data_IF_435722139358
#
_entry.id   IF_435722139358
#
_cell.length_a   1.000
_cell.length_b   1.000
_cell.length_c   1.000
_cell.angle_alpha   90.00
_cell.angle_beta   90.00
_cell.angle_gamma   90.00
#
_symmetry.space_group_name_H-M   'P 1'
#
loop_
_entity.id
_entity.type
_entity.pdbx_description
1 polymer ?
#
# COMPACT_ATOMS: atom_id res chain seq x y z
N UNK A 1 -16.59 -11.15 3.82
CA UNK A 1 -16.34 -9.79 2.97
C UNK A 1 -16.36 -8.89 3.19
N UNK A 2 -17.54 -8.45 3.84
CA UNK A 2 -17.60 -6.73 3.72
C UNK A 2 -16.46 -6.61 5.44
N UNK A 3 -16.33 -7.14 6.29
CA UNK A 3 -15.66 -6.72 7.27
C UNK A 3 -13.82 -6.77 6.78
N UNK A 4 -13.35 -7.99 6.18
CA UNK A 4 -12.16 -8.02 5.56
C UNK A 4 -11.73 -6.90 4.68
N UNK A 5 -13.01 -6.76 3.54
CA UNK A 5 -12.92 -5.38 2.91
C UNK A 5 -12.34 -4.21 3.83
N UNK A 6 -13.46 -3.45 4.90
CA UNK A 6 -12.62 -2.93 6.03
C UNK A 6 -11.64 -2.39 6.80
N UNK A 7 -11.00 -4.04 7.16
CA UNK A 7 -9.75 -4.44 7.60
C UNK A 7 -8.16 -4.22 6.43
N UNK A 8 -8.79 -4.28 5.10
CA UNK A 8 -7.92 -4.22 4.14
C UNK A 8 -7.85 -3.24 3.56
N UNK A 9 -9.04 -2.05 4.14
CA UNK A 9 -9.10 -0.36 3.83
C UNK A 9 -8.07 0.39 4.56
N UNK A 10 -7.93 -0.67 5.92
CA UNK A 10 -7.07 0.33 7.28
C UNK A 10 -5.72 -0.09 6.81
N UNK A 11 -5.18 -1.19 6.17
CA UNK A 11 -3.87 -1.69 6.09
C UNK A 11 -3.19 -0.43 5.65
N UNK A 12 -1.88 0.09 6.04
CA UNK A 12 -1.12 1.08 6.07
C UNK A 12 0.10 0.61 5.36
N UNK A 13 1.04 0.82 4.66
CA UNK A 13 2.09 0.31 3.46
C UNK A 13 3.00 1.99 3.16
N UNK A 14 3.99 1.66 3.57
CA UNK A 14 5.24 3.00 3.37
C UNK A 14 5.82 2.72 2.04
N UNK A 15 5.59 3.44 0.90
CA UNK A 15 6.29 3.58 -0.19
C UNK A 15 7.57 4.54 0.20
N UNK A 16 8.75 4.18 -0.41
CA UNK A 16 10.08 5.28 -0.68
C UNK A 16 10.69 5.88 -1.60
N UNK A 17 11.55 6.79 -1.76
CA UNK A 17 11.86 7.31 -3.43
C UNK A 17 13.33 7.76 -2.07
N UNK A 18 14.30 8.19 -3.09
CA UNK A 18 15.78 8.66 -2.68
C UNK A 18 16.33 8.21 -1.72
N UNK A 19 16.64 6.38 -2.00
CA UNK A 19 16.72 6.19 -0.63
C UNK A 19 16.75 5.94 0.71
N UNK A 20 15.27 6.43 0.54
CA UNK A 20 14.12 6.78 2.11
C UNK A 20 14.40 8.05 2.56
N UNK A 21 14.75 9.01 1.55
CA UNK A 21 14.45 10.74 2.18
C UNK A 21 13.17 10.89 1.92
N UNK A 22 12.58 10.14 1.37
CA UNK A 22 11.08 10.62 0.93
C UNK A 22 10.35 9.19 1.16
N UNK A 23 9.35 9.27 2.29
CA UNK A 23 8.68 8.19 3.01
C UNK A 23 7.02 9.13 2.37
N UNK A 24 6.61 7.86 2.06
CA UNK A 24 4.88 7.84 2.00
C UNK A 24 4.19 6.86 2.30
N UNK A 25 3.05 6.65 3.39
CA UNK A 25 2.43 6.32 4.15
C UNK A 25 1.08 6.73 3.42
N UNK A 26 0.64 5.09 2.75
CA UNK A 26 -1.00 5.06 2.30
C UNK A 26 -1.50 4.32 3.00
N UNK A 27 -2.95 4.16 3.30
CA UNK A 27 -3.66 2.83 3.36
C UNK A 27 -4.58 2.17 1.85
N UNK A 28 -5.17 1.17 2.37
CA UNK A 28 -5.55 0.59 1.36
C UNK A 28 -7.09 0.87 0.52
N UNK A 29 -7.39 2.35 1.38
CA UNK A 29 -8.32 2.86 0.59
C UNK A 29 -7.45 4.10 -0.66
N UNK A 30 -5.84 4.10 -0.75
CA UNK A 30 -5.46 4.71 -1.35
C UNK A 30 -5.47 6.34 -0.58
N UNK A 31 -5.75 6.38 0.81
CA UNK A 31 -5.38 7.80 1.18
C UNK A 31 -4.50 8.07 1.68
N UNK A 32 -3.33 9.09 1.60
CA UNK A 32 -2.81 9.23 2.52
C UNK A 32 -2.41 9.70 3.29
N UNK A 33 -1.38 9.35 4.51
CA UNK A 33 -1.67 9.05 5.93
C UNK A 33 -0.98 10.20 6.39
N UNK A 34 0.58 10.05 5.36
CA UNK A 34 1.79 10.76 5.93
C UNK A 34 3.20 10.71 4.78
N UNK A 35 3.16 12.16 4.52
CA UNK A 35 4.58 12.00 4.27
C UNK A 35 5.69 12.72 5.13
N UNK A 36 6.21 12.10 4.91
CA UNK A 36 7.95 12.35 5.45
C UNK A 36 9.17 12.52 4.54
N UNK A 37 9.52 13.63 4.94
CA UNK A 37 10.91 14.04 3.99
C UNK A 37 12.09 14.46 4.53
N UNK A 38 12.58 13.91 4.59
CA UNK A 38 14.48 14.28 5.20
C UNK A 38 14.81 15.73 4.62
N UNK A 39 14.98 16.58 5.90
CA UNK A 39 15.38 17.95 5.89
C UNK A 39 16.58 17.93 4.81
N UNK A 40 17.53 17.31 4.21
CA UNK A 40 18.39 17.91 3.52
C UNK A 40 17.60 18.54 2.44
N UNK A 41 16.56 17.32 1.78
CA UNK A 41 15.79 17.71 0.48
C UNK A 41 14.93 19.39 0.11
N UNK A 42 15.41 19.81 1.49
CA UNK A 42 14.35 21.09 1.32
C UNK A 42 16.18 22.47 0.86
N UNK A 43 16.59 22.16 1.10
CA UNK A 43 17.77 22.88 0.37
C UNK A 43 18.35 22.72 -1.51
N UNK A 44 17.70 21.28 -1.39
CA UNK A 44 17.42 21.16 -2.95
C UNK A 44 16.88 21.83 -4.19
N UNK A 45 16.82 21.30 -4.92
CA UNK A 45 16.09 21.99 -6.03
C UNK A 45 14.23 21.27 -5.71
N UNK A 46 13.27 21.99 -5.95
CA UNK A 46 11.95 22.16 -5.93
C UNK A 46 11.80 20.97 -6.70
N UNK A 47 12.14 20.77 -8.54
CA UNK A 47 11.72 19.80 -9.44
C UNK A 47 12.23 18.60 -8.85
N UNK A 48 13.37 18.23 -8.19
CA UNK A 48 13.85 17.26 -7.43
C UNK A 48 12.87 16.74 -6.56
N UNK A 49 12.35 17.43 -5.75
CA UNK A 49 11.61 16.86 -4.39
C UNK A 49 10.04 16.49 -4.65
N UNK A 50 9.82 17.58 -5.89
CA UNK A 50 8.46 17.14 -6.61
C UNK A 50 8.67 15.51 -7.40
N UNK A 51 9.76 15.52 -7.70
CA UNK A 51 10.00 13.49 -8.26
C UNK A 51 9.75 12.85 -7.09
N UNK A 52 10.47 12.91 -6.19
CA UNK A 52 10.84 11.90 -5.29
C UNK A 52 9.57 11.66 -4.50
N UNK A 53 8.91 12.50 -4.36
CA UNK A 53 7.55 12.73 -3.72
C UNK A 53 6.25 11.66 -5.00
N UNK A 54 6.98 11.68 -5.71
CA UNK A 54 5.24 11.41 -7.22
C UNK A 54 6.55 9.64 -6.55
N UNK A 55 7.56 9.91 -7.07
CA UNK A 55 8.13 8.43 -6.88
C UNK A 55 8.03 7.47 -5.59
N UNK A 56 8.04 8.23 -4.09
CA UNK A 56 7.73 7.31 -3.05
C UNK A 56 6.11 6.86 -2.92
N UNK A 57 5.55 8.01 -3.65
CA UNK A 57 3.45 7.59 -3.27
C UNK A 57 3.56 6.57 -4.14
N UNK A 58 4.08 6.34 -5.77
CA UNK A 58 4.00 5.64 -6.51
C UNK A 58 4.78 4.55 -6.42
N UNK A 59 5.27 3.73 -5.64
CA UNK A 59 6.11 2.87 -4.41
C UNK A 59 5.08 2.67 -3.59
N UNK A 60 4.74 3.32 -3.39
CA UNK A 60 3.19 3.06 -1.82
C UNK A 60 2.16 2.37 -2.61
N UNK A 61 1.51 3.02 -3.45
CA UNK A 61 0.58 2.43 -4.32
C UNK A 61 0.85 0.80 -5.16
N UNK A 62 1.87 0.50 -5.16
CA UNK A 62 2.11 -1.03 -5.87
C UNK A 62 1.93 -1.45 -4.35
N UNK A 63 3.02 -1.46 -3.88
CA UNK A 63 3.03 -1.93 -1.78
C UNK A 63 1.70 -2.50 -1.71
N UNK A 64 0.82 -1.38 -1.59
CA UNK A 64 -0.73 -1.35 -1.39
C UNK A 64 -1.67 -2.56 -1.85
N UNK A 65 -1.08 -2.51 -3.35
CA UNK A 65 -1.83 -3.55 -4.87
C UNK A 65 -1.08 -4.83 -3.91
N UNK A 66 0.01 -5.34 -3.79
CA UNK A 66 0.58 -6.31 -3.72
C UNK A 66 0.21 -6.63 -2.31
N UNK A 67 0.14 -5.96 -1.34
CA UNK A 67 -0.54 -6.59 0.15
C UNK A 67 -2.09 -7.11 0.08
N UNK A 68 -2.33 -6.48 -0.62
CA UNK A 68 -4.27 -6.61 -0.88
C UNK A 68 -4.31 -7.91 -1.41
N UNK A 69 -3.50 -8.22 -2.70
CA UNK A 69 -3.42 -9.58 -3.35
C UNK A 69 -2.95 -10.31 -2.57
N UNK A 70 -2.09 -10.41 -1.24
CA UNK A 70 -1.45 -11.14 -0.86
C UNK A 70 -2.44 -11.84 0.46
N UNK A 71 -3.05 -10.83 0.72
CA UNK A 71 -4.20 -10.80 1.88
C UNK A 71 -5.53 -11.55 1.04
N UNK A 72 -5.56 -10.97 0.27
CA UNK A 72 -6.78 -12.03 -0.71
C UNK A 72 -5.90 -13.43 -1.02
N UNK A 73 -5.33 -13.79 -1.14
CA UNK A 73 -4.80 -15.01 -1.39
C UNK A 73 -4.39 -15.72 -0.08
N UNK A 74 -4.15 -14.68 1.13
CA UNK A 74 -4.20 -15.94 2.34
C UNK A 74 -5.83 -16.24 2.76
N UNK A 75 -6.46 -15.39 2.60
CA UNK A 75 -7.96 -15.67 2.81
C UNK A 75 -8.49 -16.64 2.48
N UNK A 76 -8.21 -16.70 0.54
CA UNK A 76 -8.92 -18.12 -0.28
C UNK A 76 -7.84 -19.42 -0.07
N UNK A 77 -6.73 -18.98 0.28
CA UNK A 77 -6.17 -20.73 0.95
C UNK A 77 -6.21 -21.23 1.71
N UNK A 78 -6.73 -20.18 2.90
CA UNK A 78 -7.06 -20.48 4.52
C UNK A 78 -8.71 -21.15 4.23
N UNK A 79 -9.02 -20.38 3.66
CA UNK A 79 -10.70 -20.86 3.24
C UNK A 79 -10.51 -22.12 1.81
N UNK A 80 -9.57 -23.28 2.36
CA UNK A 80 -10.05 -24.53 2.00
C UNK A 80 -10.94 -24.62 2.23
N UNK A 81 -12.12 -24.45 1.09
CA UNK A 81 -13.81 -25.57 0.72
C UNK A 81 -13.31 -27.06 0.97
N UNK A 82 -13.82 -27.59 2.07
CA UNK A 82 -14.07 -28.26 2.77
C UNK A 82 -14.02 -29.44 1.50
N UNK A 83 -13.64 -30.88 0.76
CA UNK A 83 -13.96 -31.27 -0.48
C UNK A 83 -15.47 -31.80 -0.20
N UNK A 84 -16.08 -31.02 -1.47
CA UNK A 84 -17.28 -31.44 -1.26
C UNK A 84 -18.49 -30.28 -1.38
N UNK A 85 -17.98 -29.04 -0.70
CA UNK A 85 -18.40 -27.60 -1.05
C UNK A 85 -18.61 -27.17 -2.82
N UNK A 86 -19.87 -27.47 -2.67
CA UNK A 86 -20.93 -27.02 -4.09
C UNK A 86 -21.49 -25.32 -4.09
N UNK A 87 -20.38 -24.43 -4.08
CA UNK A 87 -21.35 -22.84 -4.36
C UNK A 87 -22.72 -23.35 -5.22
N UNK A 88 -23.84 -22.90 -4.17
CA UNK A 88 -25.12 -23.19 -5.06
C UNK A 88 -24.49 -21.89 -6.51
N UNK A 89 -25.02 -22.36 -7.29
CA UNK A 89 -25.51 -21.68 -8.66
C UNK A 89 -26.29 -20.27 -8.09
#
# INVERSE_FOLDING_TARGET
>A
MQKMQEEIAQLEVTGESGAGLVKVTINGAHNCRRVEIDPSLLEDDKEMLEDLVAAAFNDAARRIEETQKEKMASVSSGMQLPPGFKMPF
#
